data_IF_355599528301
#
_entry.id   IF_355599528301
#
_cell.length_a   1.000
_cell.length_b   1.000
_cell.length_c   1.000
_cell.angle_alpha   90.00
_cell.angle_beta   90.00
_cell.angle_gamma   90.00
#
_symmetry.space_group_name_H-M   'P 1'
#
loop_
_entity.id
_entity.type
_entity.pdbx_description
1 polymer ?
#
# COMPACT_ATOMS: atom_id res chain seq x y z
N UNK A 1 -7.21 6.10 -6.55
CA UNK A 1 -7.15 6.16 -8.13
C UNK A 1 -7.74 4.71 -8.02
N UNK A 2 -7.74 4.00 -9.36
CA UNK A 2 -8.22 2.74 -9.81
C UNK A 2 -6.91 1.85 -9.28
N UNK A 3 -6.87 0.79 -8.94
CA UNK A 3 -6.23 0.07 -7.64
C UNK A 3 -6.10 -1.45 -8.51
N UNK A 4 -5.05 -1.97 -9.37
CA UNK A 4 -5.18 -3.25 -9.90
C UNK A 4 -5.63 -4.70 -8.66
N UNK A 5 -6.76 -4.89 -8.36
CA UNK A 5 -6.88 -5.81 -7.42
C UNK A 5 -6.79 -7.35 -7.65
N UNK A 6 -7.09 -7.46 -9.20
CA UNK A 6 -7.79 -8.21 -9.69
C UNK A 6 -6.23 -9.27 -9.90
N UNK A 7 -5.39 -8.24 -9.99
CA UNK A 7 -4.10 -8.63 -10.80
C UNK A 7 -2.64 -8.67 -9.00
N UNK A 8 -3.02 -8.16 -8.61
CA UNK A 8 -2.52 -8.69 -6.82
C UNK A 8 -3.15 -9.49 -6.71
N UNK A 9 -4.31 -10.13 -6.57
CA UNK A 9 -4.66 -11.00 -5.50
C UNK A 9 -4.26 -12.33 -6.88
N UNK A 10 -4.30 -12.59 -8.17
CA UNK A 10 -3.56 -13.20 -9.04
C UNK A 10 -2.31 -13.79 -8.83
N UNK A 11 -1.56 -12.41 -8.02
CA UNK A 11 0.04 -12.61 -8.05
C UNK A 11 -0.32 -13.27 -6.62
N UNK A 12 -0.87 -13.13 -5.65
CA UNK A 12 -1.11 -13.74 -4.51
C UNK A 12 -1.16 -15.03 -4.61
N UNK A 13 -2.72 -15.57 -5.75
CA UNK A 13 -2.92 -16.96 -5.43
C UNK A 13 -1.92 -18.06 -6.35
N UNK A 14 -0.80 -17.33 -7.74
CA UNK A 14 0.26 -18.18 -7.83
C UNK A 14 1.15 -18.10 -7.19
N UNK A 15 1.87 -17.24 -6.18
CA UNK A 15 2.51 -17.15 -5.08
C UNK A 15 2.28 -17.82 -3.70
N UNK A 16 1.45 -18.73 -3.45
CA UNK A 16 1.04 -19.10 -2.27
C UNK A 16 2.25 -19.02 -1.44
N UNK A 17 1.95 -19.14 0.16
CA UNK A 17 2.79 -18.85 1.37
C UNK A 17 4.52 -17.91 1.30
N UNK A 18 4.19 -16.99 0.19
CA UNK A 18 5.36 -16.16 0.05
C UNK A 18 4.33 -14.78 -0.09
N UNK A 19 3.71 -14.12 -0.76
CA UNK A 19 2.87 -12.97 -1.20
C UNK A 19 1.28 -13.30 -0.55
N UNK A 20 1.20 -13.27 1.10
CA UNK A 20 0.05 -13.25 2.12
C UNK A 20 -0.07 -12.10 2.31
N UNK A 21 0.37 -10.72 2.27
CA UNK A 21 -0.05 -9.48 2.51
C UNK A 21 0.33 -8.49 1.51
N UNK A 22 -0.67 -7.94 1.34
CA UNK A 22 -0.34 -6.59 0.07
C UNK A 22 -1.18 -5.31 0.61
N UNK A 23 0.00 -4.33 1.11
CA UNK A 23 -0.61 -3.00 1.31
C UNK A 23 -0.63 -2.27 0.17
N UNK A 24 -2.08 -1.54 0.27
CA UNK A 24 -2.20 -0.42 -1.49
C UNK A 24 -1.06 1.10 -0.47
N UNK A 25 -0.38 1.28 -1.46
CA UNK A 25 0.16 2.46 -1.19
C UNK A 25 -0.33 3.49 -1.19
N UNK A 26 -0.19 4.55 -0.14
CA UNK A 26 -0.84 5.89 0.59
C UNK A 26 0.15 6.71 0.34
N UNK A 27 0.24 8.31 0.69
CA UNK A 27 0.69 9.56 0.69
C UNK A 27 1.79 9.12 1.74
N UNK A 28 1.59 8.23 2.90
CA UNK A 28 2.74 8.40 4.02
C UNK A 28 3.83 6.98 3.67
N UNK A 29 3.84 6.14 2.68
CA UNK A 29 4.72 4.97 2.59
C UNK A 29 4.81 5.13 0.97
N UNK A 30 4.50 6.31 -0.05
CA UNK A 30 5.01 6.27 -1.19
C UNK A 30 6.23 6.17 -1.13
N UNK A 31 7.35 6.57 -0.34
CA UNK A 31 8.78 6.79 -0.53
C UNK A 31 9.13 5.75 0.40
N UNK A 32 8.93 4.79 0.38
CA UNK A 32 8.98 3.76 1.40
C UNK A 32 10.43 3.25 1.85
N UNK A 33 11.14 2.84 0.31
CA UNK A 33 12.30 2.45 0.02
C UNK A 33 13.43 3.74 0.57
N UNK A 34 12.83 4.59 0.74
CA UNK A 34 13.85 5.98 0.96
C UNK A 34 13.56 6.08 2.24
N UNK A 35 12.40 6.08 2.85
CA UNK A 35 12.50 6.19 4.39
C UNK A 35 13.54 4.54 4.91
N UNK A 36 13.23 3.55 4.42
CA UNK A 36 14.05 2.72 4.57
C UNK A 36 15.38 2.86 4.80
N UNK A 37 15.58 3.25 3.55
CA UNK A 37 17.39 3.75 3.66
C UNK A 37 17.83 4.62 4.18
N UNK A 38 17.25 5.79 4.93
CA UNK A 38 17.12 6.75 5.74
C UNK A 38 17.24 6.11 7.38
N UNK A 39 16.85 5.03 7.57
CA UNK A 39 16.39 4.24 8.54
C UNK A 39 17.94 2.93 9.49
N UNK A 40 17.64 2.35 7.73
CA UNK A 40 18.66 1.09 8.31
C UNK A 40 19.74 1.27 7.13
N UNK A 41 20.03 1.92 6.65
CA UNK A 41 20.76 1.98 5.56
C UNK A 41 21.24 1.34 4.70
N UNK A 42 22.28 1.29 3.90
CA UNK A 42 22.38 0.66 2.20
C UNK A 42 22.52 -0.56 2.79
N UNK A 43 23.30 -1.28 2.87
CA UNK A 43 23.12 -2.60 3.23
C UNK A 43 22.29 -3.32 3.19
N UNK A 44 21.24 -3.04 4.38
CA UNK A 44 20.15 -3.32 4.76
C UNK A 44 18.46 -2.76 3.87
N UNK A 45 19.45 -2.21 2.32
CA UNK A 45 18.24 -1.78 1.11
C UNK A 45 18.44 -2.48 0.32
N UNK A 46 19.81 -3.01 0.12
CA UNK A 46 20.08 -3.69 -0.87
C UNK A 46 19.76 -5.04 -0.86
N UNK A 47 19.90 -5.29 0.69
CA UNK A 47 18.85 -7.14 1.04
C UNK A 47 17.70 -6.66 0.20
N UNK A 48 16.43 -5.53 1.20
CA UNK A 48 15.71 -5.27 0.69
C UNK A 48 14.89 -5.70 -0.92
N UNK A 49 16.06 -4.64 -1.62
CA UNK A 49 15.60 -5.25 -3.16
C UNK A 49 15.85 -6.45 -3.38
N UNK A 50 16.24 -7.29 -3.22
CA UNK A 50 16.54 -8.59 -3.52
C UNK A 50 15.24 -9.11 -2.97
N UNK A 51 14.83 -8.87 -1.82
CA UNK A 51 13.63 -9.24 -1.37
C UNK A 51 12.18 -8.93 -2.30
N UNK A 52 12.49 -7.65 -3.03
CA UNK A 52 11.33 -7.10 -3.87
C UNK A 52 10.81 -8.02 -5.16
N UNK A 53 9.63 -8.22 -5.18
CA UNK A 53 9.13 -8.91 -5.98
C UNK A 53 8.59 -8.23 -7.23
N UNK A 54 9.06 -8.68 -8.97
CA UNK A 54 8.55 -8.33 -9.82
C UNK A 54 7.93 -8.93 -10.68
N UNK A 55 6.56 -9.68 -10.41
CA UNK A 55 6.03 -10.56 -10.52
C UNK A 55 5.32 -10.44 -12.24
N UNK A 56 5.45 -11.49 -12.97
CA UNK A 56 4.59 -11.16 -14.78
C UNK A 56 3.14 -11.06 -14.29
N UNK A 57 1.73 -10.98 -13.27
CA UNK A 57 1.07 -10.79 -13.55
C UNK A 57 0.49 -9.28 -12.91
N UNK A 58 1.94 -8.58 -12.50
CA UNK A 58 1.82 -6.95 -12.28
C UNK A 58 2.56 -6.51 -13.24
N UNK A 59 2.64 -7.61 -14.79
CA UNK A 59 3.18 -6.32 -16.00
C UNK A 59 1.85 -5.71 -16.72
N UNK A 60 1.33 -4.28 -16.08
CA UNK A 60 0.38 -3.78 -16.32
C UNK A 60 0.31 -2.94 -17.81
N UNK A 61 -0.78 -2.64 -18.15
CA UNK A 61 -0.94 -1.88 -19.61
C UNK A 61 -0.75 -0.09 -18.75
N UNK A 62 0.95 0.57 -19.43
CA UNK A 62 1.24 1.41 -19.54
C UNK A 62 0.45 2.72 -19.44
N UNK A 63 -0.50 3.06 -20.26
CA UNK A 63 -1.39 3.60 -20.58
C UNK A 63 -2.76 3.92 -19.18
N UNK A 64 -2.93 2.69 -18.52
CA UNK A 64 -2.95 3.16 -17.29
C UNK A 64 -2.44 2.98 -16.05
N UNK A 65 -1.41 2.57 -15.98
CA UNK A 65 -0.52 2.28 -14.55
C UNK A 65 1.12 2.92 -14.42
N UNK A 66 1.11 3.43 -15.90
CA UNK A 66 2.68 4.34 -15.82
C UNK A 66 2.50 5.41 -15.32
N UNK A 67 3.60 6.00 -15.60
CA UNK A 67 3.84 7.94 -15.13
C UNK A 67 3.21 8.53 -15.29
N UNK A 68 2.20 8.66 -16.90
CA UNK A 68 1.38 9.29 -17.36
C UNK A 68 -0.28 8.77 -17.60
N UNK A 69 -0.22 7.47 -16.75
CA UNK A 69 -1.03 6.83 -16.69
C UNK A 69 -2.52 7.17 -16.17
N UNK A 70 -3.79 6.80 -17.31
CA UNK A 70 -4.90 7.34 -16.69
C UNK A 70 -5.55 7.26 -15.11
N UNK A 71 -5.27 5.84 -14.70
CA UNK A 71 -5.31 5.64 -13.43
C UNK A 71 -4.93 7.04 -12.24
N UNK A 72 -3.58 7.80 -12.81
CA UNK A 72 -2.43 8.74 -11.86
C UNK A 72 -2.98 10.05 -11.99
N UNK A 73 -3.97 10.03 -13.59
CA UNK A 73 -4.57 11.24 -13.72
C UNK A 73 -6.21 11.44 -13.45
N UNK A 74 -6.62 10.39 -12.54
CA UNK A 74 -7.84 10.03 -11.47
C UNK A 74 -7.66 11.03 -10.62
N UNK A 75 -6.26 11.79 -10.06
CA UNK A 75 -6.04 11.91 -8.90
C UNK A 75 -6.31 13.39 -8.60
N UNK A 76 -5.67 14.15 -9.80
CA UNK A 76 -5.74 14.92 -10.46
C UNK A 76 -7.33 15.55 -11.39
N UNK A 77 -7.98 16.58 -10.57
CA UNK A 77 -9.33 16.93 -10.38
C UNK A 77 -9.94 17.66 -9.41
N UNK A 78 -9.13 17.46 -8.03
CA UNK A 78 -9.07 18.24 -6.91
C UNK A 78 -8.79 19.73 -7.41
N UNK A 79 -9.37 20.22 -5.39
CA UNK A 79 -8.68 21.57 -5.73
C UNK A 79 -7.59 21.54 -6.28
N UNK A 80 -7.13 23.17 -6.47
CA UNK A 80 -5.82 23.39 -6.66
C UNK A 80 -4.56 22.78 -6.11
N UNK A 81 -4.81 23.33 -4.93
CA UNK A 81 -4.07 23.27 -3.68
C UNK A 81 -3.28 21.80 -3.91
N UNK A 82 -4.75 20.88 -4.12
CA UNK A 82 -4.73 19.19 -4.06
C UNK A 82 -3.72 18.92 -4.97
N UNK A 83 -3.72 19.39 -6.75
CA UNK A 83 -3.52 19.22 -7.61
C UNK A 83 -1.66 19.59 -7.53
N UNK A 84 -1.60 20.95 -6.94
CA UNK A 84 -0.43 21.58 -6.64
C UNK A 84 0.66 20.23 -5.93
N UNK A 85 -0.15 20.21 -4.62
CA UNK A 85 0.92 19.03 -3.66
C UNK A 85 0.73 17.82 -4.18
N UNK A 86 0.10 16.96 -5.31
CA UNK A 86 0.32 16.03 -5.87
C UNK A 86 1.50 15.90 -7.07
N UNK A 87 1.14 17.04 -7.43
CA UNK A 87 2.63 17.34 -8.39
C UNK A 87 3.49 17.36 -7.97
N UNK A 88 3.91 18.19 -6.78
CA UNK A 88 5.33 18.36 -5.55
C UNK A 88 5.52 17.06 -5.18
N UNK A 89 4.63 16.12 -4.88
CA UNK A 89 4.85 14.59 -4.44
C UNK A 89 5.81 14.09 -5.69
N UNK A 90 4.77 14.04 -6.83
CA UNK A 90 5.73 13.21 -8.23
C UNK A 90 6.69 13.88 -8.34
N UNK A 91 7.53 14.72 -8.31
CA UNK A 91 8.56 15.33 -8.87
C UNK A 91 9.67 14.78 -7.49
N UNK A 92 8.97 15.09 -6.38
CA UNK A 92 9.80 14.49 -5.13
C UNK A 92 10.42 13.02 -5.09
N UNK A 93 9.32 12.12 -5.12
CA UNK A 93 9.19 10.81 -5.85
C UNK A 93 10.39 10.17 -6.99
N UNK A 94 10.08 10.69 -8.17
CA UNK A 94 11.36 10.89 -9.68
C UNK A 94 12.88 11.00 -9.20
N UNK A 95 12.92 12.28 -8.69
CA UNK A 95 14.22 12.78 -7.54
C UNK A 95 14.66 11.87 -6.07
N UNK A 96 13.73 10.39 -6.34
CA UNK A 96 14.15 9.82 -4.85
C UNK A 96 15.19 8.67 -5.41
N UNK A 97 15.67 7.79 -4.46
CA UNK A 97 16.00 6.31 -4.78
C UNK A 97 15.20 5.81 -5.45
N UNK A 98 13.91 5.33 -4.43
CA UNK A 98 12.65 4.71 -5.31
C UNK A 98 12.28 5.22 -6.61
N UNK A 99 12.05 6.66 -7.00
CA UNK A 99 12.19 7.34 -7.90
C UNK A 99 13.12 6.71 -9.55
N UNK A 100 14.27 6.03 -8.89
CA UNK A 100 15.56 5.99 -9.86
C UNK A 100 15.51 4.71 -10.60
N UNK A 101 15.39 3.35 -9.26
CA UNK A 101 15.00 2.13 -9.01
C UNK A 101 14.36 1.62 -10.23
N UNK A 102 12.93 1.96 -10.49
CA UNK A 102 12.03 1.66 -11.26
C UNK A 102 11.61 1.07 -12.22
N UNK A 103 12.95 1.02 -13.08
CA UNK A 103 13.00 0.70 -14.93
C UNK A 103 13.46 -0.96 -14.81
N UNK A 104 11.88 -2.01 -14.98
CA UNK A 104 12.47 -3.35 -15.36
C UNK A 104 11.41 -3.19 -16.69
N UNK A 105 12.43 -3.20 -17.88
CA UNK A 105 12.00 -3.82 -19.42
C UNK A 105 11.05 -4.53 -19.36
N UNK A 106 9.37 -4.25 -19.39
CA UNK A 106 8.42 -5.52 -20.31
C UNK A 106 8.14 -4.40 -21.01
N UNK A 107 7.64 -5.74 -22.07
CA UNK A 107 7.39 -5.37 -23.33
C UNK A 107 6.45 -4.12 -23.61
N UNK A 108 6.56 -3.73 -24.70
CA UNK A 108 5.65 -2.44 -25.32
C UNK A 108 4.54 -2.67 -24.86
N UNK A 109 4.37 -1.03 -24.33
CA UNK A 109 2.96 -0.97 -23.96
C UNK A 109 2.80 -1.10 -22.44
N UNK A 110 3.54 -1.67 -21.73
CA UNK A 110 3.76 -2.27 -19.92
C UNK A 110 4.33 -1.65 -19.09
N UNK A 111 4.36 -1.57 -18.68
CA UNK A 111 5.13 -1.26 -17.25
C UNK A 111 4.97 -2.42 -15.75
N UNK A 112 6.05 -2.59 -15.48
CA UNK A 112 6.35 -3.46 -13.89
C UNK A 112 6.15 -2.72 -12.86
N UNK A 113 4.64 -3.64 -12.29
CA UNK A 113 4.82 -2.91 -10.99
C UNK A 113 5.59 -3.94 -9.71
N UNK A 114 6.17 -3.17 -8.85
CA UNK A 114 6.42 -4.29 -7.56
C UNK A 114 6.34 -4.40 -6.66
N UNK A 115 6.31 -5.31 -5.96
CA UNK A 115 5.82 -5.76 -4.46
C UNK A 115 7.21 -5.71 -3.60
N UNK A 116 7.13 -4.69 -3.00
CA UNK A 116 8.41 -4.11 -2.16
C UNK A 116 8.33 -4.88 -0.33
N UNK A 117 8.56 -5.27 0.08
CA UNK A 117 8.37 -6.01 0.83
C UNK A 117 8.38 -4.54 2.29
N UNK A 118 7.58 -4.84 3.42
CA UNK A 118 6.89 -3.96 4.28
C UNK A 118 7.72 -5.08 5.62
N UNK A 119 8.42 -4.21 6.73
CA UNK A 119 8.22 -4.65 7.85
C UNK A 119 7.27 -3.88 8.91
N UNK A 120 6.41 -3.12 8.56
CA UNK A 120 5.23 -2.21 9.17
C UNK A 120 3.89 -2.76 8.34
N UNK A 121 2.74 -3.10 9.44
CA UNK A 121 1.63 -3.17 8.90
C UNK A 121 1.05 -2.00 9.31
N UNK A 122 0.82 -1.39 8.30
CA UNK A 122 0.12 0.24 8.09
C UNK A 122 -1.44 0.08 8.07
N UNK A 123 -2.28 1.11 8.48
CA UNK A 123 -3.46 1.42 8.34
C UNK A 123 -3.80 1.85 6.99
N UNK A 124 -3.86 0.85 6.43
CA UNK A 124 -3.90 1.12 5.04
C UNK A 124 -4.60 0.43 4.00
N UNK A 125 -5.54 0.20 3.60
CA UNK A 125 -6.32 -0.71 2.52
C UNK A 125 -5.08 -1.49 2.40
N UNK A 126 -5.79 -2.85 1.97
CA UNK A 126 -5.09 -3.99 1.89
C UNK A 126 -5.19 -5.22 1.29
N UNK A 127 -4.65 -6.03 1.13
CA UNK A 127 -5.31 -7.26 0.33
C UNK A 127 -4.40 -8.34 1.35
N UNK A 128 -5.28 -9.34 2.46
CA UNK A 128 -4.41 -9.95 2.84
C UNK A 128 -5.19 -11.65 2.59
N UNK A 129 -4.34 -12.98 3.00
CA UNK A 129 -5.18 -13.80 2.43
C UNK A 129 -5.92 -14.52 3.45
N UNK A 130 -6.41 -14.97 3.95
CA UNK A 130 -7.68 -15.05 4.21
C UNK A 130 -7.26 -16.03 5.53
N UNK A 131 -6.15 -17.23 5.39
CA UNK A 131 -6.14 -18.42 6.16
C UNK A 131 -4.44 -17.86 6.73
N UNK A 132 -3.80 -17.12 5.94
CA UNK A 132 -3.09 -15.97 6.82
C UNK A 132 -3.56 -15.37 8.05
N UNK A 133 -4.27 -14.72 7.74
CA UNK A 133 -5.16 -13.35 8.57
C UNK A 133 -5.44 -14.46 9.53
N UNK A 134 -6.21 -15.01 9.38
CA UNK A 134 -7.09 -16.35 10.38
C UNK A 134 -6.15 -16.92 11.54
N UNK A 135 -5.21 -17.67 10.75
CA UNK A 135 -4.69 -18.90 11.19
C UNK A 135 -3.17 -18.66 11.46
N UNK A 136 -2.49 -17.43 11.15
CA UNK A 136 -1.30 -16.82 11.58
C UNK A 136 -1.26 -16.21 12.38
N UNK A 137 -2.06 -14.27 11.61
CA UNK A 137 -1.77 -13.75 12.78
C UNK A 137 -2.74 -13.20 13.96
N UNK A 138 -3.99 -14.04 13.84
CA UNK A 138 -4.76 -13.85 14.98
C UNK A 138 -4.48 -15.23 16.04
N UNK A 139 -3.39 -15.81 15.37
CA UNK A 139 -3.20 -17.26 16.45
C UNK A 139 -3.05 -17.14 18.07
N UNK A 140 -4.19 -17.74 18.39
CA UNK A 140 -4.29 -18.02 20.10
C UNK A 140 -2.91 -18.45 20.42
N UNK A 141 -2.08 -19.19 19.46
CA UNK A 141 -0.93 -19.97 20.17
C UNK A 141 0.50 -18.72 20.33
N UNK A 142 0.25 -18.05 19.39
CA UNK A 142 1.30 -17.19 18.63
C UNK A 142 1.52 -15.80 19.40
N UNK A 143 -0.28 -15.91 19.80
CA UNK A 143 -0.55 -14.19 20.37
C UNK A 143 0.34 -13.28 19.87
N UNK A 144 0.26 -12.89 18.80
CA UNK A 144 0.93 -11.56 18.12
C UNK A 144 0.08 -10.69 18.12
N UNK A 145 -1.01 -10.95 17.95
CA UNK A 145 -2.36 -9.74 17.78
C UNK A 145 -3.54 -10.59 18.98
N UNK A 146 -3.69 -10.07 19.94
CA UNK A 146 -4.85 -9.78 21.58
C UNK A 146 -5.42 -9.63 20.67
N UNK A 147 -6.61 -10.15 21.32
CA UNK A 147 -8.39 -9.98 20.79
C UNK A 147 -8.82 -8.73 21.23
N UNK A 148 -9.30 -7.25 20.44
CA UNK A 148 -9.31 -6.48 20.39
C UNK A 148 -8.41 -5.26 20.03
N UNK A 149 -6.72 -5.73 20.05
CA UNK A 149 -5.76 -5.17 19.60
C UNK A 149 -5.92 -4.86 18.09
N UNK A 150 -5.41 -3.76 17.76
CA UNK A 150 -5.71 -3.05 16.18
C UNK A 150 -4.23 -3.92 15.86
N UNK A 151 -4.03 -4.55 14.61
CA UNK A 151 -3.44 -5.10 14.26
C UNK A 151 -1.98 -4.33 13.99
N UNK A 152 -2.05 -3.27 12.95
CA UNK A 152 -0.71 -2.30 12.64
C UNK A 152 -0.32 -2.41 14.14
N UNK A 153 -0.53 -1.70 15.11
CA UNK A 153 0.28 -1.79 15.99
C UNK A 153 1.05 -2.40 16.72
N UNK A 154 0.70 -3.86 16.79
CA UNK A 154 0.61 -5.69 17.19
C UNK A 154 2.10 -6.36 15.75
N UNK A 155 1.71 -6.32 14.59
CA UNK A 155 2.38 -7.08 14.20
C UNK A 155 3.58 -6.94 13.87
N UNK A 156 3.36 -5.22 13.48
CA UNK A 156 4.80 -4.70 13.27
C UNK A 156 6.11 -5.03 13.82
N UNK A 157 5.89 -4.75 15.30
CA UNK A 157 6.66 -5.29 16.46
C UNK A 157 7.37 -6.74 16.28
N UNK A 158 6.17 -7.55 16.08
CA UNK A 158 6.56 -9.08 15.66
C UNK A 158 7.34 -9.62 14.63
N UNK A 159 7.40 -8.39 13.69
CA UNK A 159 7.99 -8.41 11.79
C UNK A 159 9.52 -7.90 12.43
N UNK A 160 9.58 -6.65 13.12
CA UNK A 160 10.74 -6.21 13.19
C UNK A 160 12.19 -6.80 14.39
N UNK A 161 11.56 -7.62 14.95
CA UNK A 161 11.78 -8.47 16.23
C UNK A 161 12.60 -9.84 15.72
N UNK A 162 11.51 -10.21 14.76
CA UNK A 162 12.01 -11.53 13.65
C UNK A 162 13.30 -11.07 12.67
N UNK A 163 13.08 -10.02 12.25
CA UNK A 163 14.44 -9.49 11.41
C UNK A 163 15.65 -9.14 11.95
N UNK A 164 15.30 -8.47 13.42
CA UNK A 164 16.15 -8.50 14.00
C UNK A 164 17.13 -9.92 14.45
N UNK A 165 16.61 -10.80 14.99
CA UNK A 165 17.21 -12.21 15.15
C UNK A 165 17.52 -12.97 13.79
N UNK A 166 16.69 -13.12 12.81
CA UNK A 166 17.28 -14.22 11.31
C UNK A 166 17.90 -13.35 10.56
N UNK A 167 18.17 -11.84 10.22
CA UNK A 167 17.96 -11.33 9.12
C UNK A 167 16.96 -10.93 8.87
N UNK A 168 16.66 -9.99 7.38
CA UNK A 168 16.32 -9.35 6.53
C UNK A 168 14.81 -10.29 6.15
N UNK A 169 15.51 -11.52 5.24
CA UNK A 169 15.28 -12.13 4.50
C UNK A 169 14.25 -13.45 5.43
N UNK A 170 15.23 -13.96 6.05
CA UNK A 170 14.76 -14.96 6.70
C UNK A 170 13.31 -14.30 8.09
N UNK A 171 13.74 -13.65 8.41
CA UNK A 171 12.63 -12.72 9.37
C UNK A 171 11.87 -12.54 9.53
N UNK A 172 11.72 -11.92 7.55
CA UNK A 172 10.33 -11.75 7.07
C UNK A 172 9.57 -12.24 6.22
N UNK A 173 9.76 -13.35 5.95
CA UNK A 173 9.51 -14.64 4.83
C UNK A 173 8.45 -15.64 5.68
N UNK A 174 8.05 -15.69 6.93
CA UNK A 174 7.18 -16.16 7.41
C UNK A 174 6.11 -14.88 7.00
N UNK A 175 5.92 -13.60 7.21
CA UNK A 175 4.97 -12.92 7.01
C UNK A 175 4.25 -12.51 6.12
N UNK A 176 5.45 -12.63 4.78
CA UNK A 176 4.93 -12.43 3.60
C UNK A 176 4.29 -11.03 3.41
N UNK A 177 4.68 -9.90 3.86
CA UNK A 177 3.96 -8.40 3.42
C UNK A 177 5.00 -7.63 2.73
N UNK A 178 4.04 -7.42 1.30
CA UNK A 178 4.59 -6.16 0.49
C UNK A 178 3.82 -4.92 0.86
N UNK A 179 4.49 -4.01 0.11
CA UNK A 179 3.58 -3.10 -0.37
C UNK A 179 3.64 -2.81 -1.94
N UNK A 180 2.62 -2.74 -2.60
CA UNK A 180 1.94 -2.41 -4.04
C UNK A 180 2.89 -0.95 -4.33
N UNK A 181 3.42 -0.87 -5.75
CA UNK A 181 3.86 0.47 -5.66
C UNK A 181 4.17 0.12 -7.58
N UNK A 182 3.76 1.01 -7.86
CA UNK A 182 3.54 1.15 -9.68
C UNK A 182 4.15 2.14 -10.48
N UNK A 183 4.98 2.91 -9.50
CA UNK A 183 6.65 3.55 -10.04
C UNK A 183 5.94 4.77 -10.58
N UNK A 184 4.52 5.27 -10.39
CA UNK A 184 4.16 6.37 -11.15
C UNK A 184 4.02 7.76 -10.14
N UNK A 185 4.67 7.67 -9.11
CA UNK A 185 4.84 8.71 -8.43
C UNK A 185 3.51 9.24 -7.36
N UNK A 186 2.76 8.68 -7.77
CA UNK A 186 0.90 8.74 -7.17
C UNK A 186 0.78 7.64 -5.75
N UNK A 187 0.25 7.71 -5.17
CA UNK A 187 -0.54 7.13 -4.27
C UNK A 187 -1.94 6.49 -4.76
N UNK A 188 -2.34 5.26 -4.64
CA UNK A 188 -3.51 4.36 -5.06
C UNK A 188 -4.54 4.73 -4.17
N UNK A 189 -4.26 4.89 -2.91
CA UNK A 189 -5.45 4.97 -1.51
C UNK A 189 -4.94 6.15 -0.86
N UNK A 190 -6.16 6.86 0.16
CA UNK A 190 -5.60 7.27 0.96
C UNK A 190 -6.58 7.47 2.07
N UNK A 191 -7.11 8.35 3.25
CA UNK A 191 -7.37 7.74 4.71
C UNK A 191 -9.15 8.57 4.07
N UNK A 192 -9.96 8.17 4.65
CA UNK A 192 -11.58 8.55 4.42
C UNK A 192 -11.29 9.42 5.57
N UNK A 193 -11.80 11.26 5.42
CA UNK A 193 -11.88 12.33 6.37
C UNK A 193 -13.40 11.42 6.67
N UNK A 194 -13.53 10.87 7.97
CA UNK A 194 -14.74 10.28 8.68
C UNK A 194 -14.99 11.66 8.99
N UNK A 195 -14.68 12.77 9.56
CA UNK A 195 -15.46 13.96 10.05
C UNK A 195 -16.24 14.88 9.31
N UNK A 196 -15.53 14.52 7.65
CA UNK A 196 -15.81 15.54 6.25
C UNK A 196 -16.36 14.88 5.75
N UNK A 197 -16.74 13.28 5.26
CA UNK A 197 -17.06 12.33 4.09
C UNK A 197 -18.15 13.65 3.39
N UNK A 198 -19.03 14.35 4.23
CA UNK A 198 -19.98 15.09 3.25
C UNK A 198 -19.33 16.36 3.48
N UNK A 199 -19.43 17.22 1.97
CA UNK A 199 -19.52 18.57 1.91
C UNK A 199 -20.65 19.51 2.86
N UNK A 200 -20.25 20.73 3.74
CA UNK A 200 -21.53 20.82 4.46
C UNK A 200 -22.94 21.12 3.59
N UNK A 201 -23.52 21.38 2.62
CA UNK A 201 -24.55 21.13 1.90
C UNK A 201 -25.18 19.80 1.87
N UNK A 202 -24.35 18.64 1.99
CA UNK A 202 -24.59 17.34 2.02
C UNK A 202 -24.57 17.05 3.16
N UNK A 203 -23.82 17.52 4.17
CA UNK A 203 -24.46 16.92 5.57
C UNK A 203 -25.51 17.77 6.23
N UNK A 204 -25.71 19.08 5.67
CA UNK A 204 -27.38 20.02 6.01
C UNK A 204 -28.48 19.07 5.43
N UNK A 205 -28.03 18.35 4.47
CA UNK A 205 -29.16 17.83 3.19
C UNK A 205 -29.66 16.19 3.99
N UNK A 206 -28.48 15.51 4.70
CA UNK A 206 -28.75 14.73 5.38
C UNK A 206 -29.26 14.77 6.92
N UNK A 207 -29.05 15.57 7.62
CA UNK A 207 -29.78 16.05 8.83
C UNK A 207 -31.05 16.61 8.48
N UNK A 208 -31.33 17.05 7.55
CA UNK A 208 -32.53 17.84 7.45
C UNK A 208 -33.74 16.08 6.59
N UNK A 209 -32.75 15.53 6.00
CA UNK A 209 -34.06 13.97 5.70
C UNK A 209 -33.66 13.66 6.82
N UNK A 210 -33.21 13.01 7.58
CA UNK A 210 -33.34 12.38 9.15
C UNK A 210 -34.02 12.85 9.98
N UNK A 211 -33.95 14.38 10.14
CA UNK A 211 -35.00 15.55 11.52
C UNK A 211 -36.18 15.52 10.40
N UNK A 212 -36.55 15.02 9.48
CA UNK A 212 -38.29 14.84 8.59
C UNK A 212 -38.89 13.29 8.84
N UNK A 213 -37.93 12.47 9.22
CA UNK A 213 -38.77 11.22 9.71
C UNK A 213 -38.85 10.71 11.01
N UNK A 214 -37.62 11.64 11.96
CA UNK A 214 -38.11 11.97 13.35
C UNK A 214 -39.50 12.89 13.86
N UNK A 215 -40.16 13.97 12.63
CA UNK A 215 -41.37 13.93 13.32
C UNK A 215 -42.30 13.53 12.41
N UNK A 216 -42.19 11.96 11.91
CA UNK A 216 -43.20 11.44 11.61
C UNK A 216 -43.87 9.98 12.49
N UNK A 217 -42.95 9.83 13.62
CA UNK A 217 -43.21 8.76 14.38
C UNK A 217 -43.86 9.63 16.07
#
# INVERSE_FOLDING_TARGET
>A
RQTPVKEVVNSMVLNPGRVKYVGISMRSNLMYRDIFLSKYGKAALNELEEMSLYLPSLALCGEIYGEGGSSAASVTGRSEKVNKSILALKKTYFGSYQGRMQTREVGPGKVQLSLTPTLFWYDNTHICDTAHYRDFVFDPRLKMVARGGFVEDKLSPNILKAVERRGLTMGHSRYGCYILDDHSGVYFTGHLDGGNFLTKAEKDAFVNSNSSNLKKS
#
